data_IF_294073093974
#
_entry.id   IF_294073093974
#
_cell.length_a   1.000
_cell.length_b   1.000
_cell.length_c   1.000
_cell.angle_alpha   90.00
_cell.angle_beta   90.00
_cell.angle_gamma   90.00
#
_symmetry.space_group_name_H-M   'P 1'
#
loop_
_entity.id
_entity.type
_entity.pdbx_description
1 polymer ?
#
# COMPACT_ATOMS: atom_id res chain seq x y z
N UNK A 1 1.05 -6.85 -7.82
CA UNK A 1 1.53 -6.39 -9.22
C UNK A 1 1.60 -5.08 -9.28
N UNK A 2 2.82 -5.01 -9.56
CA UNK A 2 3.57 -3.59 -9.56
C UNK A 2 3.82 -3.04 -10.95
N UNK A 3 3.69 -2.05 -11.24
CA UNK A 3 3.85 -1.13 -12.63
C UNK A 3 4.99 -1.89 -13.47
N UNK A 4 6.10 -2.72 -13.32
CA UNK A 4 6.40 -3.28 -14.06
C UNK A 4 6.51 -4.74 -14.30
N UNK A 5 5.63 -5.23 -13.66
CA UNK A 5 4.94 -6.70 -14.05
C UNK A 5 3.71 -6.60 -14.39
N UNK A 6 3.38 -5.43 -14.95
CA UNK A 6 1.98 -4.80 -15.81
C UNK A 6 2.16 -4.53 -17.13
N UNK A 7 4.01 -3.97 -17.04
CA UNK A 7 4.55 -3.95 -18.63
C UNK A 7 5.05 -4.74 -19.18
N UNK A 8 5.35 -5.82 -18.66
CA UNK A 8 6.09 -7.14 -19.01
C UNK A 8 5.36 -8.08 -19.32
N UNK A 9 4.01 -8.00 -18.50
CA UNK A 9 3.03 -9.17 -19.16
C UNK A 9 1.78 -8.70 -19.92
N UNK A 10 1.67 -7.24 -20.23
CA UNK A 10 1.05 -6.70 -21.74
C UNK A 10 0.32 -6.15 -20.77
N UNK A 11 -0.25 -5.85 -19.80
CA UNK A 11 -1.27 -4.90 -19.12
C UNK A 11 -1.80 -5.32 -17.40
N UNK A 12 -2.86 -4.50 -17.02
CA UNK A 12 -3.47 -5.32 -15.97
C UNK A 12 -4.07 -6.59 -15.27
N UNK A 13 -4.70 -6.68 -16.78
CA UNK A 13 -5.57 -7.80 -16.59
C UNK A 13 -4.81 -9.21 -16.69
N UNK A 14 -3.62 -9.26 -17.59
CA UNK A 14 -2.92 -10.50 -17.62
C UNK A 14 -2.01 -10.21 -16.32
N UNK A 15 -1.66 -9.11 -16.13
CA UNK A 15 -0.37 -9.47 -14.81
C UNK A 15 -1.45 -9.77 -13.41
N UNK A 16 -2.91 -9.31 -13.44
CA UNK A 16 -3.06 -10.13 -11.96
C UNK A 16 -4.19 -11.26 -12.59
N UNK A 17 -4.30 -11.90 -13.85
CA UNK A 17 -4.51 -13.12 -14.17
C UNK A 17 -3.79 -14.06 -13.83
N UNK A 18 -2.06 -13.65 -14.07
CA UNK A 18 -0.93 -14.51 -13.80
C UNK A 18 -1.08 -14.73 -12.29
N UNK A 19 -1.14 -13.68 -11.28
CA UNK A 19 -0.92 -13.57 -9.78
C UNK A 19 -1.84 -14.22 -9.22
N UNK A 20 -2.97 -14.40 -9.57
CA UNK A 20 -3.76 -15.71 -9.22
C UNK A 20 -3.66 -17.06 -9.45
N UNK A 21 -2.99 -17.15 -10.62
CA UNK A 21 -2.36 -18.54 -10.90
C UNK A 21 -1.26 -18.84 -10.40
N UNK A 22 -0.67 -18.00 -10.03
CA UNK A 22 0.70 -18.16 -9.16
C UNK A 22 0.61 -18.48 -7.31
N UNK A 23 -0.29 -17.75 -6.55
CA UNK A 23 -1.02 -17.82 -5.47
C UNK A 23 -2.07 -18.02 -5.02
N UNK A 24 -2.18 -18.43 -3.60
CA UNK A 24 -3.16 -18.47 -2.85
C UNK A 24 -4.10 -17.67 -2.31
N UNK A 25 -3.44 -16.15 -2.71
CA UNK A 25 -4.26 -15.18 -1.93
C UNK A 25 -4.83 -13.95 -2.71
N UNK A 26 -5.19 -12.90 -1.97
CA UNK A 26 -5.32 -11.79 -2.83
C UNK A 26 -4.43 -10.85 -3.18
N UNK A 27 -4.91 -10.77 -5.31
CA UNK A 27 -3.54 -9.79 -6.01
C UNK A 27 -3.90 -8.51 -5.64
N UNK A 28 -2.67 -8.03 -5.20
CA UNK A 28 -2.16 -6.58 -5.09
C UNK A 28 -1.94 -5.91 -6.42
N UNK A 29 -2.45 -4.47 -6.12
CA UNK A 29 -1.97 -3.78 -7.74
C UNK A 29 -2.11 -2.42 -7.09
N UNK A 30 -0.85 -1.91 -7.53
CA UNK A 30 -0.52 -0.41 -7.45
C UNK A 30 -0.75 0.05 -8.38
N UNK A 31 -1.98 1.32 -8.33
CA UNK A 31 -2.82 2.20 -8.98
C UNK A 31 -2.22 4.03 -8.91
N UNK A 32 -2.29 4.21 -9.72
CA UNK A 32 -2.19 6.00 -9.76
C UNK A 32 -3.39 7.10 -10.46
N UNK A 33 -4.30 6.20 -10.50
CA UNK A 33 -5.64 7.03 -11.08
C UNK A 33 -7.00 6.00 -10.44
N UNK A 34 -8.06 6.66 -10.27
CA UNK A 34 -9.48 6.24 -9.70
C UNK A 34 -9.63 5.33 -11.10
N UNK A 35 -9.59 5.47 -12.47
CA UNK A 35 -10.06 4.79 -13.35
C UNK A 35 -9.05 3.70 -13.45
N UNK A 36 -7.59 3.55 -13.22
CA UNK A 36 -6.83 2.07 -12.74
C UNK A 36 -7.39 1.52 -11.75
N UNK A 37 -7.45 2.01 -10.57
CA UNK A 37 -8.22 1.03 -9.62
C UNK A 37 -9.63 0.80 -9.93
N UNK A 38 -10.43 1.20 -10.54
CA UNK A 38 -11.91 0.52 -10.68
C UNK A 38 -11.13 -0.54 -11.72
N UNK A 39 -10.30 -0.19 -12.71
CA UNK A 39 -10.22 -1.30 -13.71
C UNK A 39 -9.59 -3.19 -13.05
N UNK A 40 -8.93 -2.19 -12.40
CA UNK A 40 -7.49 -3.66 -11.59
C UNK A 40 -8.93 -3.85 -10.69
N UNK A 41 -9.99 -4.11 -9.96
CA UNK A 41 -11.00 -3.92 -9.22
C UNK A 41 -12.23 -5.20 -9.88
N UNK A 42 -12.32 -4.66 -11.33
CA UNK A 42 -13.02 -5.17 -12.26
C UNK A 42 -12.55 -6.45 -12.72
N UNK A 43 -11.20 -6.75 -12.85
CA UNK A 43 -9.92 -7.35 -13.06
C UNK A 43 -9.79 -8.88 -12.16
N UNK A 44 -10.70 -8.36 -11.16
CA UNK A 44 -10.24 -9.41 -9.45
C UNK A 44 -9.04 -8.73 -8.81
N UNK A 45 -8.60 -7.65 -8.71
CA UNK A 45 -7.59 -7.43 -8.04
C UNK A 45 -8.49 -7.39 -6.41
N UNK A 46 -7.89 -8.17 -5.48
CA UNK A 46 -8.06 -8.25 -3.65
C UNK A 46 -7.88 -6.67 -3.03
N UNK A 47 -6.94 -6.28 -3.27
CA UNK A 47 -5.76 -5.13 -3.10
C UNK A 47 -5.42 -4.34 -3.84
N UNK A 48 -5.65 -2.76 -3.55
CA UNK A 48 -5.70 -2.19 -4.44
C UNK A 48 -5.07 -0.90 -3.55
N UNK A 49 -3.74 -0.46 -4.34
CA UNK A 49 -2.67 0.00 -3.53
C UNK A 49 -2.62 1.36 -4.14
N UNK A 50 -2.97 2.34 -3.98
CA UNK A 50 -2.62 4.01 -4.22
C UNK A 50 -1.30 4.38 -3.93
N UNK A 51 -0.19 4.74 -5.08
CA UNK A 51 0.89 4.92 -5.18
C UNK A 51 1.16 6.44 -5.32
N UNK A 52 0.86 7.12 -4.60
CA UNK A 52 0.74 8.49 -4.64
C UNK A 52 0.89 9.71 -3.62
N UNK A 53 1.24 9.04 -2.76
CA UNK A 53 1.45 9.77 -1.45
C UNK A 53 0.21 11.21 -1.31
N UNK A 54 -0.72 11.24 -1.70
CA UNK A 54 -1.50 12.35 -1.84
C UNK A 54 -2.99 11.59 -1.29
N UNK A 55 -3.55 11.72 -0.38
CA UNK A 55 -4.37 12.10 0.58
C UNK A 55 -5.93 12.43 -0.25
N UNK A 56 -5.64 13.14 -1.29
CA UNK A 56 -6.81 13.48 -2.31
C UNK A 56 -7.05 12.37 -3.47
N UNK A 57 -6.22 11.93 -3.79
CA UNK A 57 -6.23 9.89 -4.78
C UNK A 57 -6.84 9.50 -4.06
N UNK A 58 -6.36 9.16 -2.49
CA UNK A 58 -7.24 7.81 -1.76
C UNK A 58 -8.54 8.50 -1.77
N UNK A 59 -8.79 9.47 -1.14
CA UNK A 59 -10.37 9.96 -1.13
C UNK A 59 -10.94 9.88 -2.12
N UNK A 60 -10.36 10.26 -3.36
CA UNK A 60 -10.93 9.85 -4.90
C UNK A 60 -11.19 8.43 -5.39
N UNK A 61 -10.60 7.85 -5.23
CA UNK A 61 -10.48 5.94 -4.74
C UNK A 61 -11.69 5.31 -4.20
N UNK A 62 -11.59 5.95 -3.30
CA UNK A 62 -12.71 5.34 -1.84
C UNK A 62 -13.96 5.92 -2.25
N UNK A 63 -14.27 6.99 -2.24
CA UNK A 63 -15.55 7.43 -3.30
C UNK A 63 -16.35 6.49 -4.29
N UNK A 64 -15.04 6.59 -5.12
CA UNK A 64 -15.33 6.08 -6.60
C UNK A 64 -15.92 4.46 -6.35
N UNK A 65 -15.16 3.58 -5.88
CA UNK A 65 -15.25 2.22 -5.13
C UNK A 65 -16.77 2.42 -4.28
N UNK A 66 -16.91 3.13 -3.38
CA UNK A 66 -18.37 3.03 -2.68
C UNK A 66 -19.59 3.53 -3.91
N UNK A 67 -19.28 4.24 -4.72
CA UNK A 67 -20.22 4.40 -5.38
C UNK A 67 -20.63 3.25 -6.43
N UNK A 68 -19.81 2.97 -6.85
CA UNK A 68 -20.10 1.47 -7.76
C UNK A 68 -20.37 -0.04 -6.86
N UNK A 69 -20.40 0.77 -5.46
CA UNK A 69 -20.32 -0.91 -4.86
C UNK A 69 -19.40 -1.76 -4.49
N UNK A 70 -18.15 -1.14 -5.14
CA UNK A 70 -17.41 -2.29 -5.08
C UNK A 70 -16.04 -2.09 -3.94
N UNK A 71 -16.54 -1.57 -3.03
CA UNK A 71 -15.17 -1.06 -2.01
C UNK A 71 -15.84 -2.27 -0.76
N UNK A 72 -16.67 -2.96 -0.54
CA UNK A 72 -16.38 -4.10 0.25
C UNK A 72 -15.84 -5.57 0.01
N UNK A 73 -15.25 -5.84 -1.69
CA UNK A 73 -15.19 -6.18 -1.80
C UNK A 73 -13.25 -6.48 -1.92
N UNK A 74 -12.77 -5.40 -1.48
CA UNK A 74 -11.25 -5.18 -1.77
C UNK A 74 -11.04 -4.58 -0.34
N UNK A 75 -9.57 -4.26 0.03
CA UNK A 75 -8.56 -3.31 0.66
C UNK A 75 -7.90 -2.74 0.10
N UNK A 76 -8.31 -1.42 0.83
CA UNK A 76 -8.05 -0.07 -0.08
C UNK A 76 -6.53 0.51 1.15
N UNK A 77 -5.21 0.19 -0.07
CA UNK A 77 -4.16 0.27 0.86
C UNK A 77 -2.92 1.41 0.41
N UNK A 78 -2.81 2.74 1.03
CA UNK A 78 -1.92 3.78 0.55
C UNK A 78 -0.79 3.93 0.81
N UNK A 79 -0.01 4.00 -0.31
CA UNK A 79 1.74 4.31 -0.08
C UNK A 79 1.87 5.60 -0.93
N UNK A 80 3.71 5.01 -1.16
CA UNK A 80 4.45 6.21 -2.41
C UNK A 80 4.83 7.38 -1.46
N UNK A 81 5.84 6.50 0.19
CA UNK A 81 6.25 7.75 0.51
C UNK A 81 5.63 8.51 2.02
N UNK A 82 4.11 7.88 2.38
CA UNK A 82 3.54 8.10 3.20
C UNK A 82 4.73 8.33 5.00
N UNK A 83 4.54 9.40 5.54
CA UNK A 83 4.70 9.86 6.76
C UNK A 83 4.24 9.29 8.06
N UNK A 84 4.77 8.97 9.23
CA UNK A 84 4.07 8.57 10.21
C UNK A 84 3.00 9.39 10.74
N UNK A 85 2.80 10.61 10.23
CA UNK A 85 1.76 11.89 10.64
C UNK A 85 0.18 11.49 9.85
N UNK A 86 0.85 10.73 8.50
CA UNK A 86 -0.24 10.62 7.31
C UNK A 86 -1.04 9.64 7.82
N UNK A 87 -0.53 8.70 8.76
CA UNK A 87 -1.51 7.69 9.22
C UNK A 87 -2.70 7.95 9.25
N UNK A 88 -3.53 8.42 10.67
CA UNK A 88 -4.52 9.00 10.90
C UNK A 88 -5.49 10.03 9.71
N UNK A 89 -4.91 10.89 9.20
CA UNK A 89 -5.39 11.41 7.90
C UNK A 89 -5.67 10.12 6.86
N UNK A 90 -4.32 9.23 6.33
CA UNK A 90 -5.06 8.03 5.24
C UNK A 90 -5.58 6.92 6.03
N UNK A 91 -6.36 6.81 7.26
CA UNK A 91 -7.61 6.54 7.58
C UNK A 91 -8.53 6.46 7.77
N UNK A 92 -8.95 8.03 7.72
CA UNK A 92 -10.19 8.62 7.96
C UNK A 92 -10.40 9.43 6.19
N UNK A 93 -9.63 9.02 5.08
CA UNK A 93 -9.65 9.01 3.76
C UNK A 93 -10.08 7.55 3.67
N UNK A 94 -9.98 6.84 4.07
CA UNK A 94 -10.32 5.23 3.91
C UNK A 94 -9.62 4.17 3.31
N UNK A 95 -8.36 4.48 4.01
CA UNK A 95 -7.34 3.11 4.03
C UNK A 95 -7.92 2.04 4.57
N UNK A 96 -7.60 1.04 4.46
CA UNK A 96 -7.60 0.29 5.17
C UNK A 96 -5.71 -0.61 6.01
N UNK A 97 -5.25 0.04 5.14
CA UNK A 97 -4.04 -0.59 5.57
C UNK A 97 -2.69 0.74 4.90
N UNK A 98 -1.44 1.39 5.23
CA UNK A 98 -0.93 2.00 5.29
C UNK A 98 0.86 1.48 5.11
N UNK A 99 1.09 1.60 3.65
CA UNK A 99 2.89 1.19 3.46
C UNK A 99 3.45 2.56 3.48
N UNK A 100 4.20 2.29 4.94
CA UNK A 100 5.45 3.25 5.48
C UNK A 100 6.81 2.86 5.27
N UNK A 101 7.51 2.81 4.10
CA UNK A 101 8.69 2.26 4.02
C UNK A 101 9.52 3.34 4.44
N UNK A 102 10.02 4.99 3.98
CA UNK A 102 11.12 5.55 4.34
C UNK A 102 10.61 6.05 5.63
N UNK A 103 9.92 6.36 6.33
CA UNK A 103 9.67 7.34 7.56
C UNK A 103 10.30 5.63 8.37
N UNK A 104 10.69 4.42 8.31
CA UNK A 104 10.93 3.81 8.97
C UNK A 104 12.44 3.78 9.19
N UNK A 105 12.83 3.83 7.70
CA UNK A 105 14.79 3.74 7.41
C UNK A 105 15.23 5.16 7.74
N UNK A 106 14.29 5.91 7.36
CA UNK A 106 15.05 7.52 8.29
C UNK A 106 14.27 7.92 10.07
N UNK A 107 13.98 6.91 10.53
CA UNK A 107 13.78 7.06 11.61
C UNK A 107 14.81 7.45 12.91
N UNK A 108 14.95 8.76 13.91
CA UNK A 108 15.31 8.65 14.55
C UNK A 108 16.69 6.80 15.20
N UNK A 109 18.04 6.86 15.01
CA UNK A 109 18.14 6.30 16.16
C UNK A 109 18.40 6.81 17.67
N UNK A 110 17.86 5.12 18.31
CA UNK A 110 18.29 5.01 19.65
C UNK A 110 19.47 5.66 20.58
N UNK A 111 19.44 6.56 21.28
CA UNK A 111 20.54 6.98 22.04
C UNK A 111 20.63 5.99 23.19
N UNK A 112 21.29 4.78 22.32
CA UNK A 112 21.58 3.69 23.20
C UNK A 112 23.37 4.05 24.00
N UNK A 113 23.60 4.27 25.18
CA UNK A 113 24.51 4.27 26.03
C UNK A 113 25.13 3.22 26.35
N UNK A 114 26.08 2.04 26.49
CA UNK A 114 26.86 1.04 27.11
C UNK A 114 27.89 1.73 28.16
N UNK A 115 27.45 1.62 29.53
CA UNK A 115 28.63 1.60 30.42
C UNK A 115 28.99 0.50 31.47
N UNK A 116 30.07 0.34 31.48
CA UNK A 116 30.45 0.19 32.38
C UNK A 116 30.53 0.51 33.76
N UNK A 117 29.87 -0.19 34.95
CA UNK A 117 29.56 0.26 36.16
C UNK A 117 30.58 -0.26 37.17
N UNK A 118 31.08 -1.40 37.02
CA UNK A 118 32.01 -2.48 37.95
C UNK A 118 32.60 -3.56 36.65
N UNK A 119 33.53 -3.95 37.13
CA UNK A 119 34.69 -5.05 36.47
C UNK A 119 35.24 -5.99 38.19
N UNK A 120 34.52 -6.91 38.09
CA UNK A 120 34.93 -8.15 39.54
C UNK A 120 36.22 -8.52 38.14
N UNK A 121 37.76 -9.17 38.37
CA UNK A 121 38.96 -9.31 37.85
C UNK A 121 39.29 -10.16 38.91
N UNK A 122 38.81 -11.49 38.77
CA UNK A 122 39.61 -12.65 39.90
C UNK A 122 40.64 -12.96 39.18
#
# INVERSE_FOLDING_TARGET
VGKNAVIMLGGVDQAIAAGRAVGHGPVAVQVKSVAEAVSAVGSGAGIIMVDTADLADLAAVHAELNRLGLRDGVRLAFGGGVRLQDLGPAGAAGADAVDVGRAILDAPLLDLRMRVCAADFD
#
